data_IF_760329345554
#
_entry.id   IF_760329345554
#
_cell.length_a   1.000
_cell.length_b   1.000
_cell.length_c   1.000
_cell.angle_alpha   90.00
_cell.angle_beta   90.00
_cell.angle_gamma   90.00
#
_symmetry.space_group_name_H-M   'P 1'
#
loop_
_entity.id
_entity.type
_entity.pdbx_description
1 polymer ?
#
# COMPACT_ATOMS: atom_id res chain seq x y z
N UNK A 1 46.44 -7.97 31.32
CA UNK A 1 47.13 -9.10 30.68
C UNK A 1 48.55 -9.33 31.36
N UNK A 2 48.75 -10.64 31.89
CA UNK A 2 50.23 -10.86 32.88
C UNK A 2 50.77 -10.68 31.67
N UNK A 3 52.62 -10.12 32.22
CA UNK A 3 53.62 -9.98 31.70
C UNK A 3 54.11 -11.66 30.92
N UNK A 4 53.96 -11.45 29.69
CA UNK A 4 54.45 -12.35 28.86
C UNK A 4 53.47 -13.05 27.76
N UNK A 5 51.75 -12.97 27.73
CA UNK A 5 50.92 -13.39 27.10
C UNK A 5 50.18 -12.44 26.08
N UNK A 6 50.92 -12.31 25.07
CA UNK A 6 49.99 -11.65 23.90
C UNK A 6 49.17 -12.07 22.72
N UNK A 7 48.28 -11.07 22.73
CA UNK A 7 46.78 -11.71 22.15
C UNK A 7 47.06 -11.76 20.32
N UNK A 8 48.87 -11.75 20.10
CA UNK A 8 48.82 -11.03 18.95
C UNK A 8 48.37 -12.35 17.76
N UNK A 9 48.64 -13.76 17.96
CA UNK A 9 47.86 -14.82 17.11
C UNK A 9 46.31 -14.54 17.28
N UNK A 10 45.81 -14.16 17.91
CA UNK A 10 44.27 -13.81 17.86
C UNK A 10 43.97 -12.79 16.97
N UNK A 11 44.08 -11.60 17.16
CA UNK A 11 44.29 -10.47 16.33
C UNK A 11 45.02 -10.79 15.07
N UNK A 12 45.83 -11.66 15.05
CA UNK A 12 46.35 -11.61 13.22
C UNK A 12 45.28 -12.84 12.65
N UNK A 13 44.40 -13.29 13.38
CA UNK A 13 43.09 -14.32 13.04
C UNK A 13 44.29 -15.32 12.53
N UNK A 14 44.86 -15.77 13.30
CA UNK A 14 45.48 -17.23 13.18
C UNK A 14 45.38 -18.38 14.14
N UNK A 15 44.71 -18.19 15.00
CA UNK A 15 44.42 -19.10 15.90
C UNK A 15 43.11 -19.53 15.82
N UNK A 16 42.02 -18.54 15.45
CA UNK A 16 40.75 -19.11 14.88
C UNK A 16 40.35 -18.21 14.34
N UNK A 17 40.38 -18.99 12.40
CA UNK A 17 40.04 -17.70 11.84
C UNK A 17 38.39 -17.25 11.65
N UNK A 18 38.38 -15.99 12.03
CA UNK A 18 36.62 -15.17 11.60
C UNK A 18 36.92 -14.48 10.32
N UNK A 19 35.79 -14.67 9.32
CA UNK A 19 35.41 -14.03 8.34
C UNK A 19 35.21 -12.85 8.48
N UNK A 20 35.47 -11.97 9.39
CA UNK A 20 35.52 -10.70 9.45
C UNK A 20 36.51 -9.89 10.72
N UNK A 21 37.13 -10.98 10.69
CA UNK A 21 38.77 -10.87 11.57
C UNK A 21 38.49 -10.85 12.85
N UNK A 22 39.09 -10.11 13.82
CA UNK A 22 39.44 -9.09 15.00
C UNK A 22 39.59 -8.04 15.53
N UNK A 23 39.16 -7.04 16.33
CA UNK A 23 39.73 -6.03 16.30
C UNK A 23 39.75 -5.65 17.91
N UNK A 24 40.97 -5.47 18.31
CA UNK A 24 41.27 -5.25 19.85
C UNK A 24 41.24 -3.76 20.12
N UNK A 25 40.66 -3.29 21.44
CA UNK A 25 40.40 -2.59 22.11
C UNK A 25 40.73 -2.10 23.48
N UNK A 26 41.09 -1.17 23.69
CA UNK A 26 41.16 -1.04 25.33
C UNK A 26 40.21 0.30 25.39
N UNK A 27 40.02 -0.44 27.21
CA UNK A 27 38.52 0.64 27.41
C UNK A 27 39.28 1.04 29.02
N UNK A 28 38.35 1.83 29.42
CA UNK A 28 38.58 2.28 31.02
C UNK A 28 38.35 1.56 31.92
N UNK A 29 39.86 1.00 32.85
CA UNK A 29 39.66 0.66 33.73
C UNK A 29 38.74 1.39 35.15
N UNK A 30 38.61 0.54 36.28
CA UNK A 30 37.74 0.90 37.32
C UNK A 30 38.67 2.01 38.16
N UNK A 31 39.87 2.77 37.99
CA UNK A 31 40.65 3.42 38.57
C UNK A 31 40.54 4.44 37.52
N UNK A 32 39.96 4.65 36.27
CA UNK A 32 40.06 5.76 35.37
C UNK A 32 38.76 6.11 35.38
N UNK A 33 37.83 5.37 35.60
CA UNK A 33 36.38 5.32 35.90
C UNK A 33 36.34 6.49 37.36
N UNK A 34 36.94 6.08 38.05
CA UNK A 34 36.60 6.39 39.73
C UNK A 34 37.74 7.72 39.59
N UNK A 35 39.14 8.03 38.63
CA UNK A 35 39.49 9.61 38.31
C UNK A 35 38.13 10.54 37.35
N UNK A 36 37.51 9.82 36.62
CA UNK A 36 36.79 10.37 35.57
C UNK A 36 37.44 11.19 34.25
N UNK A 37 38.18 10.42 34.14
CA UNK A 37 38.97 9.94 32.81
C UNK A 37 37.46 10.70 31.26
N UNK A 38 38.31 11.50 30.91
CA UNK A 38 37.78 11.71 29.53
C UNK A 38 37.58 10.85 28.79
N UNK A 39 36.47 10.81 27.21
CA UNK A 39 36.36 9.69 26.69
C UNK A 39 37.97 10.23 25.72
N UNK A 40 37.98 11.68 25.18
CA UNK A 40 39.13 11.59 24.46
C UNK A 40 40.32 11.49 24.78
N UNK A 41 40.84 11.63 26.30
CA UNK A 41 41.70 11.03 26.51
C UNK A 41 42.19 9.60 26.77
N UNK A 42 40.99 9.29 26.79
CA UNK A 42 41.11 7.17 26.74
C UNK A 42 41.50 6.97 25.43
N UNK A 43 40.54 7.60 24.22
CA UNK A 43 40.82 7.34 23.04
C UNK A 43 41.89 7.76 22.33
N UNK A 44 42.82 9.41 22.94
CA UNK A 44 43.86 8.94 22.72
C UNK A 44 45.35 8.08 23.30
N UNK A 45 44.93 8.13 24.67
CA UNK A 45 45.61 6.84 25.49
C UNK A 45 45.78 5.70 24.81
N UNK A 46 44.79 5.25 24.11
CA UNK A 46 44.89 3.82 23.44
C UNK A 46 45.26 3.72 22.23
N UNK A 47 45.38 5.02 21.36
CA UNK A 47 46.58 5.30 19.98
C UNK A 47 47.71 5.41 20.68
N UNK A 48 48.47 5.52 21.63
CA UNK A 48 49.51 5.91 22.02
C UNK A 48 50.03 4.22 22.78
N UNK A 49 48.88 3.77 23.31
CA UNK A 49 49.18 2.23 23.85
C UNK A 49 49.70 1.47 22.77
N UNK A 50 48.79 1.45 21.56
CA UNK A 50 49.30 0.55 20.52
C UNK A 50 50.28 1.23 19.13
N UNK A 51 50.49 2.30 19.80
CA UNK A 51 51.85 2.98 18.94
C UNK A 51 52.98 2.78 19.73
N UNK A 52 53.30 2.19 20.83
CA UNK A 52 54.28 2.08 21.87
C UNK A 52 54.45 0.89 21.85
N UNK A 53 53.54 -0.24 22.24
CA UNK A 53 53.57 -1.80 22.25
C UNK A 53 54.38 -2.27 21.55
N UNK A 54 55.53 -3.22 21.77
CA UNK A 54 56.79 -3.54 20.75
C UNK A 54 55.04 -4.95 20.00
N UNK A 55 54.24 -5.51 20.34
CA UNK A 55 53.81 -6.84 19.96
C UNK A 55 52.53 -6.11 19.03
N UNK A 56 52.23 -4.95 19.17
CA UNK A 56 50.93 -4.59 18.46
C UNK A 56 51.18 -3.10 17.79
N UNK A 57 52.37 -2.80 17.52
CA UNK A 57 52.69 -1.35 16.45
C UNK A 57 52.67 -1.56 15.02
N UNK A 58 52.48 -2.66 14.80
CA UNK A 58 52.49 -3.42 13.51
C UNK A 58 51.54 -3.24 12.83
N UNK A 59 50.16 -3.52 13.87
CA UNK A 59 48.86 -3.88 13.99
C UNK A 59 48.13 -2.32 14.21
N UNK A 60 48.91 -1.38 14.80
CA UNK A 60 47.80 0.05 15.32
C UNK A 60 47.39 0.74 14.29
N UNK A 61 47.54 0.27 12.96
CA UNK A 61 45.92 1.11 11.68
C UNK A 61 45.00 0.26 11.98
N UNK A 62 44.95 -0.96 12.10
CA UNK A 62 44.06 -2.32 12.14
C UNK A 62 43.15 -2.13 13.58
N UNK A 63 43.66 -1.40 14.77
CA UNK A 63 43.20 -1.72 16.01
C UNK A 63 42.77 -0.64 16.42
N UNK A 64 41.99 -0.84 17.72
CA UNK A 64 41.43 0.85 18.21
C UNK A 64 40.19 1.07 17.77
N UNK A 65 39.48 1.99 18.66
CA UNK A 65 37.93 2.22 19.09
C UNK A 65 37.16 2.74 17.17
N UNK A 66 38.42 3.92 16.79
CA UNK A 66 38.10 4.20 15.44
C UNK A 66 38.37 3.03 14.31
N UNK A 67 38.97 2.60 14.73
CA UNK A 67 38.76 1.08 13.40
C UNK A 67 37.46 0.14 13.65
N UNK A 68 37.26 0.04 14.76
CA UNK A 68 36.17 -0.52 15.37
C UNK A 68 34.89 -0.15 14.62
N UNK A 69 34.76 1.13 15.06
CA UNK A 69 33.91 2.15 15.07
C UNK A 69 33.66 2.15 13.00
N UNK A 70 34.49 2.33 12.38
CA UNK A 70 34.71 2.05 10.70
C UNK A 70 34.02 0.88 10.20
N UNK A 71 34.39 -0.11 11.16
CA UNK A 71 33.85 -1.55 10.53
C UNK A 71 32.57 -1.61 10.77
N UNK A 72 32.31 -2.13 12.05
CA UNK A 72 31.09 -1.89 12.73
C UNK A 72 29.94 -0.81 11.46
N UNK A 73 30.68 0.37 11.29
CA UNK A 73 29.09 1.52 10.27
C UNK A 73 29.55 0.84 8.79
N UNK A 74 30.61 0.17 8.04
CA UNK A 74 30.68 -0.36 7.14
C UNK A 74 29.89 -1.46 6.59
N UNK A 75 29.79 -2.78 8.20
CA UNK A 75 29.25 -3.86 8.00
C UNK A 75 27.55 -4.04 8.11
N UNK A 76 27.15 -2.84 8.84
CA UNK A 76 25.87 -2.50 8.88
C UNK A 76 25.37 -1.82 7.89
N UNK A 77 25.97 -0.99 6.94
CA UNK A 77 25.45 -0.84 5.96
C UNK A 77 25.48 -1.05 4.83
N UNK A 78 26.14 -2.40 4.82
CA UNK A 78 26.20 -3.47 3.82
C UNK A 78 24.75 -4.55 3.97
N UNK A 79 25.12 -4.57 5.34
CA UNK A 79 23.80 -5.65 5.63
C UNK A 79 22.89 -4.82 5.49
N UNK A 80 22.24 -4.01 5.50
CA UNK A 80 20.90 -3.07 5.39
C UNK A 80 20.65 -3.39 3.81
N UNK A 81 22.00 -2.95 3.23
CA UNK A 81 22.00 -2.86 1.66
C UNK A 81 21.29 -4.17 1.16
N UNK A 82 21.79 -5.15 1.52
CA UNK A 82 21.73 -6.38 1.27
C UNK A 82 20.18 -7.00 1.82
N UNK A 83 19.48 -6.54 2.98
CA UNK A 83 18.21 -7.02 3.62
C UNK A 83 17.06 -5.73 3.19
N UNK A 84 17.25 -4.84 2.72
CA UNK A 84 16.53 -3.77 2.04
C UNK A 84 15.29 -4.19 1.44
N UNK A 85 16.23 -4.43 -0.04
CA UNK A 85 15.56 -5.31 -1.25
C UNK A 85 14.85 -6.51 -1.03
N UNK A 86 15.36 -7.25 -0.19
CA UNK A 86 14.58 -8.88 0.01
C UNK A 86 13.31 -8.46 0.96
N UNK A 87 13.19 -7.74 1.91
CA UNK A 87 12.21 -6.83 2.81
C UNK A 87 11.30 -6.44 2.09
N UNK A 88 11.66 -5.41 1.07
CA UNK A 88 10.95 -4.55 -0.02
C UNK A 88 9.87 -5.92 -0.84
N UNK A 89 10.46 -6.85 -1.49
CA UNK A 89 10.26 -7.51 -2.39
C UNK A 89 9.05 -8.39 -1.37
N UNK A 90 9.26 -8.98 -0.20
CA UNK A 90 8.12 -9.61 0.66
C UNK A 90 7.22 -9.06 0.93
N UNK A 91 7.43 -7.60 1.24
CA UNK A 91 6.21 -6.81 1.87
C UNK A 91 5.38 -6.28 0.25
N UNK A 92 6.01 -6.19 -0.68
CA UNK A 92 5.30 -5.82 -2.42
C UNK A 92 4.70 -6.87 -2.26
N UNK A 93 5.14 -8.59 -2.45
CA UNK A 93 4.08 -9.71 -2.31
C UNK A 93 2.94 -9.87 -1.16
N UNK A 94 3.08 -9.63 -0.58
CA UNK A 94 2.14 -9.79 1.25
C UNK A 94 1.20 -8.82 0.85
N UNK A 95 1.47 -7.14 0.12
CA UNK A 95 0.29 -6.03 -0.10
C UNK A 95 -0.43 -6.33 -1.41
N UNK A 96 0.20 -7.52 -2.35
CA UNK A 96 -0.32 -8.05 -3.45
C UNK A 96 -1.70 -9.15 -2.93
N UNK A 97 -0.76 -9.79 -2.37
CA UNK A 97 -1.91 -11.33 -1.83
C UNK A 97 -3.17 -10.03 -1.07
N UNK A 98 -2.88 -9.22 -0.05
CA UNK A 98 -3.64 -8.50 0.36
C UNK A 98 -5.06 -8.10 -0.38
N UNK A 99 -4.45 -7.54 -1.21
CA UNK A 99 -5.33 -6.93 -2.61
C UNK A 99 -5.93 -7.31 -3.31
N UNK A 100 -5.12 -8.65 -3.42
CA UNK A 100 -5.72 -9.47 -4.48
C UNK A 100 -7.12 -10.44 -3.51
N UNK A 101 -6.94 -10.72 -2.24
CA UNK A 101 -8.23 -11.15 -1.15
C UNK A 101 -8.73 -10.20 -1.10
N UNK A 102 -8.81 -9.41 -1.15
CA UNK A 102 -10.22 -8.04 -0.91
C UNK A 102 -10.53 -7.65 -2.48
N UNK A 103 -9.55 -8.14 -3.68
CA UNK A 103 -10.58 -8.08 -4.92
C UNK A 103 -12.13 -9.04 -5.02
N UNK A 104 -11.28 -10.43 -4.82
CA UNK A 104 -11.60 -11.88 -4.90
C UNK A 104 -13.08 -11.48 -3.73
N UNK A 105 -13.00 -11.07 -2.28
CA UNK A 105 -13.98 -10.83 -1.41
C UNK A 105 -15.43 -9.71 -2.23
N UNK A 106 -14.60 -9.01 -2.60
CA UNK A 106 -15.46 -7.44 -2.81
C UNK A 106 -15.97 -7.71 -4.36
N UNK A 107 -15.34 -8.41 -5.32
CA UNK A 107 -15.51 -8.49 -6.53
C UNK A 107 -16.05 -9.95 -7.51
N UNK A 108 -17.22 -11.04 -6.90
CA UNK A 108 -17.64 -11.67 -7.34
C UNK A 108 -18.55 -11.42 -8.77
N UNK A 109 -17.66 -10.50 -9.93
CA UNK A 109 -17.94 -10.31 -11.34
C UNK A 109 -17.15 -10.34 -12.45
N UNK A 110 -17.91 -11.00 -13.54
CA UNK A 110 -16.76 -11.77 -14.83
C UNK A 110 -16.17 -10.78 -15.34
N UNK A 111 -14.55 -11.58 -16.08
CA UNK A 111 -13.88 -10.98 -16.80
C UNK A 111 -14.33 -10.07 -18.04
N UNK A 112 -13.59 -9.41 -18.24
CA UNK A 112 -13.10 -8.53 -19.82
C UNK A 112 -14.34 -6.93 -19.80
N UNK A 113 -15.07 -6.98 -18.82
CA UNK A 113 -16.02 -5.39 -18.79
C UNK A 113 -15.20 -4.42 -17.87
N UNK A 114 -14.08 -5.13 -17.14
CA UNK A 114 -13.92 -4.43 -15.34
C UNK A 114 -12.84 -3.34 -15.34
N UNK A 115 -11.95 -3.25 -16.37
CA UNK A 115 -10.74 -2.32 -15.99
C UNK A 115 -11.54 -0.90 -16.29
N UNK A 116 -12.47 -0.52 -17.06
CA UNK A 116 -13.18 0.82 -17.85
C UNK A 116 -13.98 1.57 -16.80
N UNK A 117 -14.70 0.34 -16.43
CA UNK A 117 -15.60 0.48 -15.18
C UNK A 117 -15.23 0.85 -13.78
N UNK A 118 -13.40 0.34 -13.57
CA UNK A 118 -12.99 0.55 -12.27
C UNK A 118 -12.40 2.26 -12.16
N UNK A 119 -11.85 2.52 -13.32
CA UNK A 119 -11.44 3.56 -13.39
C UNK A 119 -12.62 4.85 -13.69
N UNK A 120 -13.96 4.30 -14.26
CA UNK A 120 -15.23 5.39 -13.95
C UNK A 120 -15.52 4.84 -12.33
N UNK A 121 -15.71 3.93 -11.27
CA UNK A 121 -16.08 4.02 -10.47
C UNK A 121 -15.12 4.87 -9.50
N UNK A 122 -13.82 4.72 -9.61
CA UNK A 122 -12.89 5.21 -8.93
C UNK A 122 -12.98 6.95 -8.49
N UNK A 123 -12.76 7.44 -9.96
CA UNK A 123 -13.55 8.67 -10.44
C UNK A 123 -14.62 8.98 -10.12
N UNK A 124 -16.17 8.67 -10.34
CA UNK A 124 -16.79 8.66 -9.21
C UNK A 124 -16.97 9.15 -8.21
N UNK A 125 -16.15 8.38 -7.41
CA UNK A 125 -15.97 8.36 -6.10
C UNK A 125 -14.72 9.29 -5.48
N UNK A 126 -14.12 10.00 -6.02
CA UNK A 126 -13.08 10.79 -6.03
C UNK A 126 -13.56 11.85 -6.21
N UNK A 127 -14.97 12.09 -7.53
CA UNK A 127 -15.61 13.09 -7.72
C UNK A 127 -16.57 13.41 -6.31
N UNK A 128 -17.04 12.50 -6.12
CA UNK A 128 -18.33 12.70 -5.17
C UNK A 128 -17.72 13.31 -3.97
N UNK A 129 -16.36 12.47 -3.20
CA UNK A 129 -15.73 13.01 -2.18
C UNK A 129 -14.89 14.46 -2.30
N UNK A 130 -14.56 14.75 -3.22
CA UNK A 130 -14.54 16.14 -3.77
C UNK A 130 -15.57 16.82 -3.64
N UNK A 131 -16.77 16.73 -3.96
CA UNK A 131 -17.63 17.43 -3.43
C UNK A 131 -18.30 17.35 -2.02
N UNK A 132 -18.09 16.69 -1.66
CA UNK A 132 -18.60 16.52 -0.18
C UNK A 132 -17.58 17.25 0.87
N UNK A 133 -16.39 17.40 0.39
CA UNK A 133 -15.67 18.35 0.98
C UNK A 133 -15.04 20.05 0.95
N UNK A 134 -16.36 19.70 -0.78
CA UNK A 134 -16.92 21.63 -0.58
C UNK A 134 -15.36 22.04 -1.40
N UNK A 135 -14.45 21.17 -2.33
CA UNK A 135 -13.88 21.91 -3.20
C UNK A 135 -14.47 22.22 -4.55
N UNK A 136 -15.91 21.69 -4.82
CA UNK A 136 -17.08 22.17 -6.18
C UNK A 136 -17.64 22.82 -5.56
N UNK A 137 -17.90 24.16 -6.36
CA UNK A 137 -19.21 25.12 -6.06
C UNK A 137 -20.52 24.07 -6.50
N UNK A 138 -21.15 23.99 -5.56
CA UNK A 138 -22.52 22.65 -5.68
C UNK A 138 -23.78 24.19 -5.49
N UNK A 139 -24.97 24.65 -6.31
CA UNK A 139 -25.51 25.31 -5.86
C UNK A 139 -26.72 24.65 -4.87
N UNK A 140 -26.53 23.58 -4.37
CA UNK A 140 -27.61 22.51 -3.69
C UNK A 140 -27.14 22.81 -2.21
N UNK A 141 -27.67 23.75 -1.53
CA UNK A 141 -26.94 23.54 0.11
C UNK A 141 -28.05 22.28 0.61
N UNK A 142 -27.30 21.52 1.03
CA UNK A 142 -28.01 20.39 1.86
C UNK A 142 -28.11 20.91 3.12
N UNK A 143 -29.07 20.47 3.78
CA UNK A 143 -29.54 20.67 5.11
C UNK A 143 -28.65 19.81 6.20
N UNK A 144 -28.22 18.75 5.56
CA UNK A 144 -27.02 17.99 6.38
C UNK A 144 -25.81 18.76 6.32
N UNK A 145 -24.80 18.87 7.66
CA UNK A 145 -23.26 19.49 7.17
C UNK A 145 -22.39 18.51 6.60
N UNK A 146 -22.37 18.96 5.49
CA UNK A 146 -20.96 18.33 4.83
C UNK A 146 -19.46 18.05 5.28
N UNK A 147 -18.97 17.22 5.15
CA UNK A 147 -18.01 16.52 5.63
C UNK A 147 -16.83 18.04 5.34
N UNK A 148 -16.57 18.62 4.51
CA UNK A 148 -16.18 19.81 4.83
C UNK A 148 -16.47 20.79 5.42
N UNK A 149 -17.95 21.09 5.39
CA UNK A 149 -18.25 22.25 7.00
C UNK A 149 -18.33 21.74 8.29
N UNK A 150 -18.12 20.43 8.42
CA UNK A 150 -17.87 20.10 10.09
C UNK A 150 -16.14 20.13 10.18
N UNK A 151 -15.34 20.10 8.96
CA UNK A 151 -13.91 20.25 9.39
C UNK A 151 -13.51 21.64 9.93
N UNK A 152 -14.87 22.64 8.84
CA UNK A 152 -14.24 24.44 9.15
C UNK A 152 -14.32 24.41 10.12
N UNK A 153 -15.77 23.78 10.74
CA UNK A 153 -16.35 24.13 12.49
C UNK A 153 -15.18 23.46 12.79
N UNK A 154 -14.68 22.36 12.74
CA UNK A 154 -13.99 21.46 14.25
C UNK A 154 -12.41 22.62 13.78
N UNK A 155 -12.07 23.49 13.19
CA UNK A 155 -10.86 23.79 12.94
C UNK A 155 -11.22 25.54 13.57
N UNK A 156 -12.39 26.17 13.19
CA UNK A 156 -12.40 27.57 13.74
C UNK A 156 -13.12 27.93 14.65
N UNK A 157 -14.33 26.67 14.65
CA UNK A 157 -15.29 26.95 16.11
C UNK A 157 -14.46 25.87 17.61
N UNK A 158 -14.28 24.49 17.34
CA UNK A 158 -13.83 23.85 18.20
C UNK A 158 -12.34 24.00 18.86
N UNK A 159 -11.74 24.25 17.99
CA UNK A 159 -10.10 24.57 18.37
C UNK A 159 -9.62 25.65 19.37
N UNK A 160 -10.71 26.77 18.89
CA UNK A 160 -10.53 27.86 20.22
C UNK A 160 -11.04 27.87 21.55
N UNK A 161 -12.27 26.98 21.22
CA UNK A 161 -12.84 26.47 22.77
C UNK A 161 -12.02 25.66 23.37
N UNK A 162 -11.61 24.87 22.99
CA UNK A 162 -10.54 23.75 23.64
C UNK A 162 -8.78 24.93 24.22
N UNK A 163 -8.73 25.65 23.44
CA UNK A 163 -7.59 26.80 23.96
C UNK A 163 -7.77 27.94 24.92
N UNK A 164 -9.16 27.73 25.07
CA UNK A 164 -9.83 28.86 25.97
C UNK A 164 -9.94 28.88 27.66
N UNK A 165 -9.31 27.28 28.04
CA UNK A 165 -9.55 26.72 29.83
C UNK A 165 -8.79 27.43 30.82
N UNK A 166 -7.92 28.08 29.91
CA UNK A 166 -6.59 28.82 31.12
C UNK A 166 -7.37 30.41 31.54
N UNK A 167 -7.50 30.32 32.82
CA UNK A 167 -8.05 31.65 33.18
C UNK A 167 -6.70 32.97 33.34
N UNK A 168 -6.95 34.06 33.53
CA UNK A 168 -5.64 34.64 33.55
C UNK A 168 -5.38 34.60 35.37
N UNK A 169 -6.03 34.12 35.97
CA UNK A 169 -5.86 33.90 37.51
C UNK A 169 -4.91 32.88 37.81
N UNK A 170 -5.27 31.58 37.13
CA UNK A 170 -4.18 30.56 37.26
C UNK A 170 -2.69 30.94 36.88
N UNK A 171 -2.79 31.32 35.56
CA UNK A 171 -1.45 32.17 35.21
C UNK A 171 -0.52 32.75 35.55
N UNK A 172 -1.19 33.72 36.29
CA UNK A 172 -0.66 34.30 37.22
C UNK A 172 -0.04 33.66 38.47
N UNK A 173 -0.77 32.90 39.24
CA UNK A 173 -0.50 32.08 40.05
C UNK A 173 0.79 31.23 39.84
N UNK A 174 1.05 30.51 38.92
CA UNK A 174 2.01 30.28 38.02
C UNK A 174 3.16 31.24 38.06
N UNK A 175 3.05 32.34 37.37
CA UNK A 175 4.04 33.53 37.13
C UNK A 175 5.08 33.03 38.75
N UNK A 176 4.36 33.76 39.52
CA UNK A 176 4.50 34.02 41.07
C UNK A 176 5.14 32.77 41.83
N UNK A 177 4.62 31.81 41.83
CA UNK A 177 5.25 30.41 41.79
C UNK A 177 6.78 30.49 41.14
N UNK A 178 7.03 30.36 40.03
CA UNK A 178 8.10 30.31 39.41
C UNK A 178 9.44 31.19 39.31
N UNK A 179 8.42 32.47 40.00
CA UNK A 179 9.51 33.32 40.12
C UNK A 179 10.53 32.91 41.33
N UNK A 180 9.48 32.71 42.55
CA UNK A 180 9.64 32.29 43.59
C UNK A 180 10.65 31.41 43.73
N UNK A 181 10.27 30.09 43.04
CA UNK A 181 11.21 28.93 42.70
C UNK A 181 12.75 29.54 42.27
N UNK A 182 12.60 30.40 40.73
CA UNK A 182 13.75 30.84 40.30
C UNK A 182 14.50 31.26 41.45
N UNK A 183 14.23 32.14 42.35
CA UNK A 183 14.85 33.60 42.88
C UNK A 183 15.38 32.44 44.14
N UNK A 184 14.70 31.72 44.36
CA UNK A 184 15.15 30.67 46.11
C UNK A 184 15.39 31.41 47.07
N UNK A 185 16.11 31.58 47.99
CA UNK A 185 16.52 31.93 49.43
C UNK A 185 16.71 33.56 49.04
N UNK A 186 17.18 34.09 47.73
CA UNK A 186 17.74 35.55 47.49
C UNK A 186 16.29 36.37 47.21
N UNK A 187 16.25 37.44 48.29
CA UNK A 187 15.24 38.56 47.69
C UNK A 187 15.64 39.69 46.73
N UNK A 188 15.43 39.36 45.45
CA UNK A 188 15.07 40.28 44.46
C UNK A 188 14.62 41.35 43.99
N UNK A 189 14.89 42.25 43.52
CA UNK A 189 14.11 43.44 43.08
C UNK A 189 13.16 42.93 41.46
N UNK A 190 13.81 42.52 41.24
CA UNK A 190 13.66 42.35 39.00
C UNK A 190 13.42 40.65 39.34
N UNK A 191 11.73 40.39 38.26
CA UNK A 191 11.85 39.23 37.83
C UNK A 191 13.16 38.46 37.17
N UNK A 192 13.58 37.00 37.55
CA UNK A 192 14.61 36.47 36.77
C UNK A 192 14.04 36.26 35.38
N UNK A 193 14.87 36.37 34.03
CA UNK A 193 14.24 35.64 32.64
C UNK A 193 13.91 34.86 32.54
N UNK A 194 14.94 33.91 33.59
CA UNK A 194 14.51 32.21 33.33
C UNK A 194 13.46 31.82 34.15
N UNK A 195 12.42 32.50 34.99
CA UNK A 195 11.15 32.03 35.54
C UNK A 195 10.35 32.52 33.90
N UNK A 196 10.64 33.69 33.73
CA UNK A 196 9.45 33.63 32.36
C UNK A 196 9.81 32.95 31.02
N UNK A 197 11.16 32.07 30.83
CA UNK A 197 11.04 31.14 29.80
C UNK A 197 10.33 30.24 30.21
N UNK A 198 10.47 29.57 31.75
CA UNK A 198 10.31 28.61 31.96
C UNK A 198 8.36 28.38 32.33
N UNK A 199 7.85 30.05 31.96
CA UNK A 199 6.53 29.70 32.24
C UNK A 199 5.71 29.84 30.88
N UNK A 200 6.85 30.28 29.76
CA UNK A 200 6.73 30.15 28.18
C UNK A 200 6.83 29.25 27.81
N UNK A 201 7.91 28.28 28.38
CA UNK A 201 8.03 26.58 27.86
C UNK A 201 6.50 26.10 27.94
N UNK A 202 5.92 26.15 29.91
CA UNK A 202 5.20 25.11 30.35
C UNK A 202 4.04 25.40 29.17
N UNK A 203 3.71 27.10 28.71
CA UNK A 203 2.34 27.04 27.99
C UNK A 203 2.43 26.73 26.86
N UNK A 204 3.54 26.96 25.93
CA UNK A 204 3.76 26.32 24.86
C UNK A 204 3.01 24.69 24.90
N UNK A 205 3.73 23.69 25.78
CA UNK A 205 3.62 22.29 25.66
C UNK A 205 2.16 22.32 25.79
N UNK A 206 1.57 22.82 26.80
CA UNK A 206 0.03 22.54 26.97
C UNK A 206 -0.71 22.82 25.34
N UNK A 207 -0.25 23.55 24.21
CA UNK A 207 -0.68 23.54 23.02
C UNK A 207 -0.75 22.35 22.10
N UNK A 208 0.40 21.58 22.48
CA UNK A 208 0.69 20.34 21.72
C UNK A 208 -0.01 19.42 22.07
N UNK A 209 -0.77 18.66 23.14
CA UNK A 209 -1.74 17.64 23.24
C UNK A 209 -3.17 18.04 22.22
N UNK A 210 -4.00 18.94 22.84
CA UNK A 210 -5.09 19.73 21.53
C UNK A 210 -4.77 20.45 20.57
N UNK A 211 -3.52 20.71 19.70
CA UNK A 211 -3.17 20.38 18.37
C UNK A 211 -3.25 18.74 17.87
N UNK A 212 -2.91 18.03 18.71
CA UNK A 212 -2.58 16.60 18.53
C UNK A 212 -4.12 15.95 18.28
N UNK A 213 -4.84 16.19 19.20
CA UNK A 213 -6.71 15.59 18.87
C UNK A 213 -6.64 16.81 17.79
N UNK A 214 -6.89 17.97 17.38
CA UNK A 214 -7.35 18.68 16.10
C UNK A 214 -7.65 17.80 15.24
N UNK A 215 -5.67 17.01 14.83
CA UNK A 215 -5.66 16.45 13.71
C UNK A 215 -6.36 14.86 14.13
N UNK A 216 -6.24 14.19 14.84
CA UNK A 216 -7.01 13.26 15.05
C UNK A 216 -8.76 13.27 15.24
N UNK A 217 -9.32 14.13 15.12
CA UNK A 217 -10.67 14.43 15.19
C UNK A 217 -10.76 15.37 13.40
N UNK A 218 -10.30 15.35 12.92
CA UNK A 218 -9.87 16.15 11.25
C UNK A 218 -9.82 14.49 10.40
N UNK A 219 -8.96 13.55 10.55
CA UNK A 219 -8.66 12.33 10.29
C UNK A 219 -10.03 11.63 10.31
N UNK A 220 -10.30 11.38 11.49
CA UNK A 220 -11.53 10.79 11.85
C UNK A 220 -13.09 11.25 10.99
N UNK A 221 -13.19 12.57 10.60
CA UNK A 221 -14.33 13.05 9.73
C UNK A 221 -13.73 12.77 8.37
N UNK A 222 -12.49 12.97 7.97
CA UNK A 222 -11.88 12.35 6.43
C UNK A 222 -12.65 10.95 6.42
N UNK A 223 -12.43 10.00 7.07
CA UNK A 223 -12.55 8.84 7.56
C UNK A 223 -14.14 8.72 7.07
N UNK A 224 -14.52 9.18 8.04
CA UNK A 224 -16.30 8.68 7.69
C UNK A 224 -16.93 9.46 6.38
N UNK A 225 -16.40 10.48 6.30
CA UNK A 225 -16.78 11.16 4.96
C UNK A 225 -16.46 10.35 3.55
N UNK A 226 -15.54 9.64 4.03
CA UNK A 226 -15.06 8.73 2.48
C UNK A 226 -15.52 7.33 2.79
N UNK A 227 -16.15 6.81 4.13
CA UNK A 227 -17.08 5.64 3.75
C UNK A 227 -18.53 5.84 3.59
N UNK A 228 -19.39 7.27 4.14
CA UNK A 228 -19.91 7.81 3.57
C UNK A 228 -19.85 7.65 2.04
N UNK A 229 -19.04 8.15 1.68
CA UNK A 229 -19.19 7.91 0.29
C UNK A 229 -18.70 6.43 -0.89
N UNK A 230 -18.35 5.72 -0.35
CA UNK A 230 -18.30 4.52 -0.56
C UNK A 230 -19.18 3.84 -0.71
N UNK A 231 -20.13 4.00 0.91
CA UNK A 231 -21.70 3.42 0.72
C UNK A 231 -22.71 3.71 0.64
N UNK A 232 -23.24 5.31 -0.30
CA UNK A 232 -23.97 5.48 -1.32
C UNK A 232 -23.72 5.11 -2.91
N UNK A 233 -22.62 4.64 -3.12
CA UNK A 233 -22.10 4.21 -4.15
C UNK A 233 -21.92 2.47 -4.49
N UNK A 234 -21.91 2.29 -3.10
CA UNK A 234 -22.22 0.48 -3.16
C UNK A 234 -23.87 0.46 -3.63
N UNK A 235 -24.71 1.25 -2.90
CA UNK A 235 -26.18 1.45 -2.87
C UNK A 235 -26.46 1.74 -4.41
N UNK A 236 -25.56 2.76 -5.21
CA UNK A 236 -26.14 3.27 -6.44
C UNK A 236 -25.52 1.29 -7.41
N UNK A 237 -24.51 0.90 -7.17
CA UNK A 237 -24.29 0.45 -7.83
C UNK A 237 -24.92 -0.75 -7.71
N UNK A 238 -25.10 -1.12 -6.76
CA UNK A 238 -26.96 -2.49 -6.59
C UNK A 238 -27.79 -1.66 -7.10
N UNK A 239 -28.47 -0.77 -7.47
CA UNK A 239 -29.18 -0.28 -7.91
C UNK A 239 -29.33 -0.13 -9.21
N UNK A 240 -28.01 0.09 -9.85
CA UNK A 240 -28.13 0.01 -11.64
C UNK A 240 -28.25 -1.68 -11.77
N UNK A 241 -27.32 -2.36 -10.92
CA UNK A 241 -27.14 -3.95 -11.34
C UNK A 241 -29.07 -4.53 -11.43
N UNK A 242 -29.59 -3.90 -10.67
CA UNK A 242 -31.19 -4.08 -10.42
C UNK A 242 -31.83 -3.66 -12.01
N UNK A 243 -31.17 -2.42 -12.02
CA UNK A 243 -31.87 -1.75 -13.26
C UNK A 243 -31.60 -2.93 -14.37
N UNK A 244 -30.27 -2.79 -14.51
CA UNK A 244 -29.41 -3.76 -16.11
C UNK A 244 -30.23 -5.43 -16.15
N UNK A 245 -30.16 -5.73 -15.09
CA UNK A 245 -31.49 -7.06 -14.70
C UNK A 245 -32.97 -7.04 -15.35
N UNK A 246 -33.07 -6.04 -15.22
CA UNK A 246 -34.81 -5.54 -15.60
C UNK A 246 -34.99 -5.39 -16.65
N UNK A 247 -33.60 -4.52 -17.59
CA UNK A 247 -33.98 -4.27 -18.21
C UNK A 247 -33.20 -5.33 -19.91
N UNK A 248 -32.42 -6.07 -19.42
CA UNK A 248 -32.14 -7.69 -20.00
C UNK A 248 -33.53 -8.79 -19.81
N UNK A 249 -34.12 -8.52 -18.58
CA UNK A 249 -35.79 -9.47 -18.91
C UNK A 249 -36.54 -8.81 -19.60
N UNK A 250 -36.98 -7.24 -19.91
CA UNK A 250 -37.64 -6.61 -20.88
C UNK A 250 -37.19 -6.73 -22.25
N UNK A 251 -36.01 -7.06 -22.50
CA UNK A 251 -35.34 -7.05 -23.85
C UNK A 251 -35.39 -8.70 -24.44
N UNK A 252 -35.67 -9.88 -23.20
CA UNK A 252 -35.36 -11.11 -23.68
C UNK A 252 -36.96 -11.40 -24.14
N UNK A 253 -38.16 -10.83 -23.61
CA UNK A 253 -39.17 -11.27 -23.80
C UNK A 253 -39.76 -10.76 -25.39
N UNK A 254 -39.74 -9.89 -25.72
CA UNK A 254 -39.59 -9.35 -27.61
C UNK A 254 -38.53 -9.83 -28.63
N UNK A 255 -37.54 -10.56 -28.05
CA UNK A 255 -36.70 -11.20 -28.64
C UNK A 255 -37.18 -12.91 -29.10
N UNK A 256 -38.05 -13.37 -27.57
CA UNK A 256 -38.57 -14.92 -27.93
C UNK A 256 -39.99 -14.28 -28.67
N UNK A 257 -40.75 -13.54 -28.69
CA UNK A 257 -41.98 -13.63 -29.82
C UNK A 257 -41.16 -13.09 -30.58
N UNK A 258 -40.17 -12.44 -31.34
CA UNK A 258 -39.95 -12.56 -32.73
C UNK A 258 -39.12 -13.40 -33.29
N UNK A 259 -38.56 -14.30 -32.39
CA UNK A 259 -38.36 -15.67 -32.53
C UNK A 259 -39.25 -16.78 -33.00
N UNK A 260 -40.74 -16.80 -32.55
CA UNK A 260 -41.54 -17.27 -32.93
C UNK A 260 -42.54 -16.70 -34.07
N UNK A 261 -42.38 -15.72 -34.68
CA UNK A 261 -42.46 -14.66 -35.30
C UNK A 261 -42.02 -15.75 -37.07
N UNK A 262 -40.67 -15.46 -36.68
CA UNK A 262 -39.64 -15.58 -37.94
C UNK A 262 -39.36 -17.22 -38.62
N UNK A 263 -39.82 -17.71 -37.75
CA UNK A 263 -38.63 -19.23 -37.50
C UNK A 263 -39.24 -19.93 -38.69
N UNK A 264 -40.95 -19.86 -38.75
CA UNK A 264 -42.06 -20.28 -40.12
C UNK A 264 -41.84 -19.68 -41.48
N UNK A 265 -41.54 -18.67 -41.28
CA UNK A 265 -41.28 -18.12 -42.73
C UNK A 265 -39.62 -18.39 -43.01
N UNK A 266 -38.62 -18.11 -42.44
CA UNK A 266 -37.45 -19.16 -42.46
C UNK A 266 -37.43 -20.47 -42.99
N UNK A 267 -38.21 -21.20 -42.44
CA UNK A 267 -38.44 -22.70 -42.85
C UNK A 267 -39.44 -22.80 -44.47
N UNK A 268 -40.47 -22.00 -44.05
CA UNK A 268 -40.98 -21.91 -45.68
C UNK A 268 -40.07 -21.50 -46.76
N UNK A 269 -39.42 -20.57 -46.46
CA UNK A 269 -37.78 -19.95 -47.95
C UNK A 269 -36.87 -21.26 -48.17
N UNK A 270 -36.59 -21.82 -47.06
CA UNK A 270 -35.67 -23.02 -46.87
C UNK A 270 -36.57 -24.06 -47.61
N UNK A 271 -37.86 -24.52 -47.44
CA UNK A 271 -38.09 -25.68 -48.21
C UNK A 271 -38.69 -25.22 -49.37
N UNK A 272 -38.91 -24.25 -50.57
CA UNK A 272 -39.05 -23.60 -51.48
C UNK A 272 -37.43 -23.49 -52.04
N UNK A 273 -36.77 -23.53 -51.54
CA UNK A 273 -35.44 -23.11 -52.43
C UNK A 273 -34.83 -25.16 -52.33
N UNK A 274 -34.94 -25.84 -51.43
CA UNK A 274 -34.88 -27.04 -51.57
C UNK A 274 -35.49 -28.14 -52.12
N UNK A 275 -37.16 -27.81 -52.54
CA UNK A 275 -37.59 -28.15 -53.72
C UNK A 275 -37.17 -27.54 -55.37
N UNK A 276 -37.10 -26.50 -55.13
CA UNK A 276 -36.11 -25.96 -56.51
C UNK A 276 -34.75 -26.44 -56.89
N UNK A 277 -33.85 -26.48 -55.99
CA UNK A 277 -32.24 -27.64 -56.25
C UNK A 277 -33.02 -28.82 -56.48
N UNK A 278 -34.14 -29.62 -56.10
CA UNK A 278 -34.58 -30.90 -56.06
C UNK A 278 -35.18 -31.33 -57.49
N UNK A 279 -35.86 -30.27 -57.98
CA UNK A 279 -36.34 -30.07 -59.76
C UNK A 279 -35.44 -29.78 -60.64
N UNK A 280 -34.51 -28.99 -60.06
CA UNK A 280 -32.97 -28.62 -61.09
C UNK A 280 -32.10 -29.54 -61.41
N UNK A 281 -31.91 -30.38 -60.02
CA UNK A 281 -31.44 -31.94 -60.08
C UNK A 281 -32.07 -32.80 -61.07
N UNK A 282 -33.06 -32.93 -60.83
CA UNK A 282 -33.78 -34.44 -61.84
C UNK A 282 -34.18 -33.77 -63.54
N UNK A 283 -34.13 -32.27 -63.42
CA UNK A 283 -34.09 -31.92 -64.86
C UNK A 283 -32.82 -32.02 -65.28
N UNK A 284 -31.61 -31.96 -64.58
CA UNK A 284 -30.58 -32.28 -65.51
C UNK A 284 -29.71 -33.79 -65.72
N UNK A 285 -30.67 -34.53 -64.56
CA UNK A 285 -30.87 -35.94 -64.98
C UNK A 285 -31.32 -36.75 -66.28
N UNK A 286 -32.37 -36.18 -66.82
CA UNK A 286 -33.00 -36.38 -67.64
C UNK A 286 -32.28 -35.57 -69.13
N UNK A 287 -31.10 -35.00 -69.05
CA UNK A 287 -30.36 -34.60 -69.98
C UNK A 287 -28.89 -35.43 -70.19
N UNK A 288 -28.71 -36.61 -69.52
CA UNK A 288 -27.36 -37.58 -69.88
C UNK A 288 -27.57 -38.79 -70.56
N UNK A 289 -26.79 -38.97 -71.51
CA UNK A 289 -26.29 -40.23 -72.44
C UNK A 289 -26.32 -41.40 -71.65
N UNK A 290 -27.14 -42.37 -72.05
CA UNK A 290 -27.16 -43.51 -71.64
C UNK A 290 -26.53 -44.39 -71.09
N UNK A 291 -24.87 -44.22 -71.98
CA UNK A 291 -23.82 -44.79 -71.49
C UNK A 291 -23.01 -44.47 -70.12
N UNK A 292 -23.95 -43.64 -69.19
CA UNK A 292 -23.04 -43.33 -68.06
C UNK A 292 -24.06 -43.18 -67.12
N UNK A 293 -24.76 -44.34 -66.87
CA UNK A 293 -26.10 -44.53 -65.84
C UNK A 293 -25.56 -45.83 -64.71
N UNK A 294 -23.93 -46.37 -65.06
CA UNK A 294 -23.85 -46.68 -64.01
C UNK A 294 -22.29 -46.57 -63.69
N UNK A 295 -22.25 -46.91 -62.55
CA UNK A 295 -20.65 -46.38 -61.78
C UNK A 295 -20.89 -44.68 -60.80
N UNK A 296 -21.77 -44.67 -60.12
CA UNK A 296 -21.66 -44.12 -58.76
C UNK A 296 -22.80 -44.36 -57.93
N UNK A 297 -23.50 -44.99 -57.92
CA UNK A 297 -24.92 -45.40 -56.37
C UNK A 297 -23.89 -45.90 -55.80
N UNK A 298 -23.28 -45.45 -54.26
CA UNK A 298 -23.24 -45.75 -53.14
C UNK A 298 -22.56 -44.80 -52.53
N UNK A 299 -22.71 -43.69 -51.83
CA UNK A 299 -22.75 -43.48 -50.22
C UNK A 299 -23.17 -42.00 -49.63
N UNK A 300 -24.11 -41.94 -49.92
CA UNK A 300 -25.53 -41.19 -49.10
C UNK A 300 -25.64 -42.20 -47.83
N UNK A 301 -24.78 -41.86 -46.57
CA UNK A 301 -25.15 -42.60 -45.09
C UNK A 301 -25.90 -41.06 -44.67
N UNK A 302 -26.39 -40.66 -43.85
CA UNK A 302 -27.16 -39.77 -43.11
C UNK A 302 -26.91 -40.55 -41.44
N UNK A 303 -27.31 -39.72 -41.02
CA UNK A 303 -27.66 -40.43 -39.58
C UNK A 303 -26.08 -41.34 -38.43
N UNK A 304 -25.99 -40.40 -37.24
CA UNK A 304 -26.34 -40.86 -36.24
C UNK A 304 -25.44 -39.85 -34.71
N UNK A 305 -26.53 -39.49 -34.01
CA UNK A 305 -26.36 -38.83 -33.45
C UNK A 305 -25.62 -39.33 -32.03
N UNK A 306 -25.46 -38.61 -30.72
CA UNK A 306 -24.71 -38.95 -29.59
C UNK A 306 -23.39 -39.86 -29.69
N UNK A 307 -22.70 -38.94 -28.92
CA UNK A 307 -21.91 -38.93 -27.44
C UNK A 307 -20.71 -39.18 -27.40
N UNK A 308 -19.68 -38.84 -27.13
CA UNK A 308 -18.38 -38.88 -26.05
C UNK A 308 -16.96 -39.32 -26.58
N UNK A 309 -16.47 -38.88 -25.70
CA UNK A 309 -14.58 -39.36 -25.80
C UNK A 309 -13.80 -38.64 -26.52
N UNK A 310 -13.26 -37.65 -26.50
CA UNK A 310 -11.43 -37.23 -26.81
C UNK A 310 -10.54 -38.31 -27.00
N UNK A 311 -9.68 -37.29 -27.96
CA UNK A 311 -8.35 -37.32 -27.73
C UNK A 311 -7.65 -36.92 -28.85
N UNK A 312 -6.51 -35.65 -28.10
CA UNK A 312 -5.74 -35.14 -29.34
C UNK A 312 -5.30 -35.53 -30.71
N UNK A 313 -5.20 -35.06 -31.48
CA UNK A 313 -3.67 -34.42 -31.41
C UNK A 313 -3.87 -33.05 -32.22
N UNK A 314 -2.33 -32.81 -32.22
CA UNK A 314 -1.88 -31.46 -32.55
C UNK A 314 -1.41 -31.17 -33.81
N UNK A 315 -1.32 -29.60 -33.89
CA UNK A 315 -0.20 -28.75 -35.35
C UNK A 315 -1.52 -28.92 -36.40
N UNK A 316 -1.46 -27.68 -37.26
CA UNK A 316 -0.40 -26.62 -37.62
C UNK A 316 -0.28 -26.69 -39.06
N UNK A 317 -0.12 -24.98 -39.26
CA UNK A 317 -0.51 -24.50 -41.25
C UNK A 317 -2.12 -24.37 -41.48
N UNK A 318 -2.48 -23.30 -41.38
CA UNK A 318 -1.21 -21.83 -41.88
C UNK A 318 -2.34 -20.68 -42.11
N UNK A 319 -2.52 -19.41 -42.06
CA UNK A 319 -3.08 -18.14 -42.28
C UNK A 319 -4.82 -18.13 -41.42
#
# INVERSE_FOLDING_TARGET
MGEGNDARAVLENKLYPLSRGYVGVINRNQSDIDKKKSIADAIESEKKFFNTHPAYKFLSDRLGIHCLQRILIEQFTNHISYTLPALRNELTAESLDIVKYLLEKYYQLDDTASEINLFEMHRLVLDSFHSEIGFYESDEVSEIPNGGSKINKLMHTSLPLIFSHETLEDLRKQVIGTIQNVRGARKGQFAPDKAFEIVLKAQISKYEEPSMRCVSLVIKELTNTLFYCTEHQQTFINENDKKSTAVNENTKKPQQENKKIYNPFLNKKKRKREGRNLAQRNALMEMLPQDEQEIVVTKYKGAEAAGGSGREFSLREQN
#
